data_IF_153614183238
#
_entry.id   IF_153614183238
#
_cell.length_a   1.000
_cell.length_b   1.000
_cell.length_c   1.000
_cell.angle_alpha   90.00
_cell.angle_beta   90.00
_cell.angle_gamma   90.00
#
_symmetry.space_group_name_H-M   'P 1'
#
loop_
_entity.id
_entity.type
_entity.pdbx_description
1 polymer ?
#
# COMPACT_ATOMS: atom_id res chain seq x y z
N UNK A 1 -5.33 -3.45 -2.66
CA UNK A 1 -4.13 -4.04 -3.59
C UNK A 1 -3.17 -3.92 -1.89
N UNK A 2 -2.19 -5.52 -2.47
CA UNK A 2 -0.51 -5.00 -1.90
C UNK A 2 0.46 -4.12 -2.60
N UNK A 3 1.09 -3.08 -1.45
CA UNK A 3 2.24 -2.38 -1.58
C UNK A 3 3.61 -3.28 -1.24
N UNK A 4 4.16 -3.80 -1.40
CA UNK A 4 5.13 -4.79 -1.14
C UNK A 4 6.95 -4.13 -1.44
N UNK A 5 8.01 -4.37 -0.88
CA UNK A 5 9.44 -4.55 -1.26
C UNK A 5 9.55 -5.47 -2.48
N UNK A 6 10.02 -4.87 -3.14
CA UNK A 6 10.54 -6.16 -4.65
C UNK A 6 10.96 -6.76 -4.09
N UNK A 7 12.32 -6.56 -3.60
CA UNK A 7 13.19 -8.05 -2.62
C UNK A 7 12.77 -9.27 -2.10
N UNK A 8 11.14 -8.41 -1.82
CA UNK A 8 10.44 -9.13 -0.57
C UNK A 8 9.19 -9.93 -1.08
N UNK A 9 8.92 -9.52 -2.31
CA UNK A 9 7.79 -9.96 -2.70
C UNK A 9 7.66 -11.59 -2.73
N UNK A 10 8.63 -11.89 -3.75
CA UNK A 10 8.76 -13.94 -3.39
C UNK A 10 8.60 -14.31 -1.97
N UNK A 11 8.75 -13.82 -0.87
CA UNK A 11 7.93 -14.03 0.15
C UNK A 11 6.10 -14.69 0.27
N UNK A 12 5.97 -13.59 -0.37
CA UNK A 12 3.89 -13.64 -0.40
C UNK A 12 3.73 -14.31 -1.66
N UNK A 13 4.10 -14.49 -2.62
CA UNK A 13 3.88 -13.94 -4.09
C UNK A 13 4.67 -15.30 -4.64
N UNK A 14 3.86 -16.11 -5.81
CA UNK A 14 4.44 -17.46 -6.54
C UNK A 14 4.58 -16.10 -7.93
N UNK A 15 5.73 -16.69 -8.85
CA UNK A 15 5.71 -15.89 -10.24
C UNK A 15 5.76 -14.62 -10.22
N UNK A 16 6.50 -14.28 -9.22
CA UNK A 16 6.52 -12.30 -9.14
C UNK A 16 7.53 -12.03 -9.95
N UNK A 17 7.11 -10.89 -10.84
CA UNK A 17 8.47 -10.15 -11.38
C UNK A 17 7.70 -8.72 -10.53
N UNK A 18 8.02 -7.36 -11.19
CA UNK A 18 8.69 -6.35 -10.86
C UNK A 18 7.32 -5.65 -11.54
N UNK A 19 6.76 -4.96 -10.44
CA UNK A 19 5.20 -4.69 -11.06
C UNK A 19 4.82 -3.70 -10.39
N UNK A 20 5.43 -2.35 -10.84
CA UNK A 20 5.35 -0.98 -9.84
C UNK A 20 4.08 -0.50 -10.44
N UNK A 21 3.63 -0.54 -11.33
CA UNK A 21 1.83 0.37 -11.82
C UNK A 21 0.60 -0.65 -11.14
N UNK A 22 0.77 -2.00 -10.51
CA UNK A 22 -0.72 -2.76 -10.10
C UNK A 22 -1.19 -3.53 -11.49
N UNK A 23 -0.25 -3.72 -12.66
CA UNK A 23 -1.18 -4.06 -13.23
C UNK A 23 -1.65 -5.60 -13.67
N UNK A 24 -0.88 -6.25 -12.54
CA UNK A 24 -0.92 -7.92 -12.83
C UNK A 24 -1.27 -8.38 -11.03
N UNK A 25 -1.85 -9.22 -11.45
CA UNK A 25 -2.02 -10.21 -10.16
C UNK A 25 -1.38 -11.48 -10.25
N UNK A 26 -0.77 -11.92 -8.71
CA UNK A 26 -0.30 -12.83 -8.72
C UNK A 26 -0.57 -14.34 -7.56
N UNK A 27 -0.73 -15.21 -7.77
CA UNK A 27 -1.02 -16.15 -6.63
C UNK A 27 -0.15 -15.85 -5.13
N UNK A 28 -1.27 -15.88 -4.39
CA UNK A 28 -0.38 -15.66 -2.98
C UNK A 28 0.03 -17.32 -2.41
N UNK A 29 0.91 -16.98 -1.75
CA UNK A 29 1.57 -18.35 -0.98
C UNK A 29 1.82 -18.39 0.60
N UNK A 30 1.71 -17.31 0.81
CA UNK A 30 1.41 -17.55 2.41
C UNK A 30 -0.13 -17.42 2.89
N UNK A 31 -0.60 -17.23 4.38
CA UNK A 31 -1.44 -16.90 5.04
C UNK A 31 -1.25 -15.83 5.67
N UNK A 32 -0.43 -15.42 6.20
CA UNK A 32 -0.36 -14.25 6.46
C UNK A 32 -0.92 -12.65 6.24
N UNK A 33 -1.49 -12.78 4.81
CA UNK A 33 -1.71 -11.76 3.60
C UNK A 33 -3.52 -11.93 4.01
N UNK A 34 -4.32 -12.02 4.43
CA UNK A 34 -5.67 -12.07 4.55
C UNK A 34 -5.94 -11.18 3.67
N UNK A 35 -6.08 -9.59 4.11
CA UNK A 35 -6.39 -8.29 4.10
C UNK A 35 -6.59 -8.27 2.89
N UNK A 36 -5.00 -8.54 1.75
CA UNK A 36 -5.26 -8.07 0.97
C UNK A 36 -5.07 -9.77 -0.46
N UNK A 37 -5.46 -10.75 0.14
CA UNK A 37 -5.91 -11.88 -0.63
C UNK A 37 -7.43 -12.21 -1.17
N UNK A 38 -7.48 -12.23 -2.75
CA UNK A 38 -8.92 -12.36 -3.24
C UNK A 38 -9.11 -13.84 -2.71
N UNK A 39 -10.61 -14.01 -3.15
CA UNK A 39 -11.19 -15.23 -2.94
C UNK A 39 -10.39 -16.24 -3.70
N UNK A 40 -10.10 -16.00 -5.22
CA UNK A 40 -9.11 -16.69 -5.86
C UNK A 40 -7.93 -17.19 -5.34
N UNK A 41 -7.49 -16.72 -4.25
CA UNK A 41 -6.21 -16.91 -3.88
C UNK A 41 -4.88 -16.33 -4.48
N UNK A 42 -5.53 -15.04 -5.39
CA UNK A 42 -4.73 -14.09 -6.00
C UNK A 42 -5.10 -12.87 -5.48
N UNK A 43 -3.59 -11.42 -5.42
CA UNK A 43 -3.45 -10.23 -5.18
C UNK A 43 -2.85 -9.88 -6.29
N UNK A 44 -3.67 -8.31 -6.69
CA UNK A 44 -3.16 -7.55 -7.29
C UNK A 44 -2.20 -6.41 -6.26
N UNK A 45 -0.71 -6.46 -6.64
CA UNK A 45 0.19 -6.29 -5.78
C UNK A 45 0.85 -5.19 -6.82
N UNK A 46 1.31 -3.73 -6.12
CA UNK A 46 2.80 -2.77 -6.16
C UNK A 46 4.20 -3.31 -5.64
N UNK A 47 5.04 -3.60 -6.57
CA UNK A 47 6.34 -3.32 -6.18
C UNK A 47 7.02 -2.09 -6.29
N UNK A 48 8.22 -2.25 -5.31
CA UNK A 48 8.62 -0.80 -5.17
C UNK A 48 10.11 -0.93 -4.53
N UNK A 49 11.24 -0.09 -5.52
CA UNK A 49 12.72 -0.58 -5.47
C UNK A 49 13.17 0.63 -4.43
N UNK A 50 12.58 1.71 -4.82
CA UNK A 50 13.12 3.30 -4.64
C UNK A 50 11.93 4.00 -4.18
N UNK A 51 12.52 5.21 -3.64
CA UNK A 51 11.79 6.61 -3.30
C UNK A 51 10.63 6.24 -1.68
N UNK A 52 9.89 7.26 -1.01
CA UNK A 52 9.63 7.29 -0.19
C UNK A 52 8.50 6.26 0.36
N UNK A 53 8.43 5.26 -0.23
CA UNK A 53 7.47 4.30 -0.26
C UNK A 53 7.97 3.16 -0.17
N UNK A 54 9.12 3.47 -0.44
CA UNK A 54 10.05 2.29 -0.28
C UNK A 54 11.31 2.51 1.27
N UNK A 55 11.20 3.49 1.39
CA UNK A 55 11.88 3.80 3.06
C UNK A 55 11.29 3.68 3.94
N UNK A 56 9.43 4.00 3.80
CA UNK A 56 8.46 3.55 4.33
C UNK A 56 8.59 2.28 4.76
N UNK A 57 8.66 1.29 3.96
CA UNK A 57 8.00 -0.33 4.05
C UNK A 57 9.21 -0.95 4.36
N UNK A 58 10.93 -0.08 4.49
CA UNK A 58 11.95 -0.92 4.99
C UNK A 58 11.58 -0.22 6.60
N UNK A 59 11.25 0.75 7.03
CA UNK A 59 11.06 0.94 8.33
C UNK A 59 9.76 0.44 9.37
N UNK A 60 8.96 -0.32 8.25
CA UNK A 60 7.82 -1.12 8.65
C UNK A 60 7.90 -2.35 9.18
N UNK A 61 9.04 -2.79 7.88
CA UNK A 61 9.60 -4.09 8.25
C UNK A 61 10.41 -3.97 9.40
N UNK A 62 11.26 -2.89 9.59
CA UNK A 62 12.00 -3.15 10.52
C UNK A 62 11.57 -3.39 11.74
N UNK A 63 9.98 -2.70 12.05
CA UNK A 63 9.05 -2.74 13.47
C UNK A 63 8.27 -4.02 13.55
N UNK A 64 7.53 -4.68 12.24
CA UNK A 64 6.67 -5.71 12.20
C UNK A 64 7.48 -7.16 11.68
N UNK A 65 8.39 -6.69 11.07
CA UNK A 65 9.37 -7.65 10.49
C UNK A 65 8.32 -8.30 9.04
N UNK A 66 8.04 -7.15 8.60
CA UNK A 66 7.19 -7.32 7.42
C UNK A 66 7.26 -5.94 6.28
N UNK A 67 7.79 -6.47 5.50
CA UNK A 67 7.83 -5.24 4.29
C UNK A 67 6.71 -5.43 3.04
N UNK A 68 5.34 -4.89 3.58
CA UNK A 68 4.34 -5.11 2.97
C UNK A 68 3.40 -4.86 3.57
N UNK A 69 1.95 -4.05 3.11
CA UNK A 69 1.33 -2.85 3.30
C UNK A 69 -0.31 -3.04 2.39
N UNK A 70 -0.97 -2.44 3.16
CA UNK A 70 -2.22 -2.52 1.98
C UNK A 70 -2.28 -1.22 1.03
N UNK A 71 -2.80 -1.06 0.06
CA UNK A 71 -2.80 0.19 -0.85
C UNK A 71 -4.24 0.31 -1.31
N UNK A 72 -4.78 1.73 -0.80
CA UNK A 72 -6.11 1.69 -1.31
C UNK A 72 -6.40 3.01 -2.18
N UNK A 73 -7.58 3.32 -2.81
CA UNK A 73 -7.76 4.81 -3.13
C UNK A 73 -7.69 5.69 -1.91
N UNK A 74 -7.39 6.87 -1.90
CA UNK A 74 -7.78 7.90 -0.63
C UNK A 74 -8.81 8.61 -1.43
N UNK A 75 -9.64 8.16 -1.18
CA UNK A 75 -11.49 8.89 -1.09
C UNK A 75 -12.31 8.38 0.09
N UNK A 76 -13.54 9.12 0.58
CA UNK A 76 -14.59 8.35 1.09
C UNK A 76 -15.52 7.89 -0.19
N UNK A 77 -16.61 7.09 0.35
CA UNK A 77 -17.48 5.96 -0.29
C UNK A 77 -18.13 7.10 -1.16
N UNK A 78 -18.48 6.90 -2.06
CA UNK A 78 -19.34 7.61 -2.94
C UNK A 78 -18.67 9.05 -3.60
N UNK A 79 -17.37 9.55 -3.03
CA UNK A 79 -16.78 10.57 -3.15
C UNK A 79 -15.59 10.24 -4.50
N UNK A 80 -15.10 11.19 -5.58
CA UNK A 80 -13.97 11.31 -6.23
C UNK A 80 -12.47 10.87 -5.38
N UNK A 81 -11.52 10.79 -6.36
CA UNK A 81 -10.02 10.97 -5.69
C UNK A 81 -9.92 12.03 -4.69
N UNK A 82 -9.46 12.00 -3.65
CA UNK A 82 -8.52 13.39 -3.36
C UNK A 82 -7.41 14.24 -4.14
N UNK A 83 -7.24 15.02 -4.77
CA UNK A 83 -6.59 15.84 -5.51
C UNK A 83 -5.88 17.46 -4.72
N UNK A 84 -6.76 17.66 -4.11
CA UNK A 84 -6.22 18.80 -3.42
C UNK A 84 -5.49 18.47 -1.81
N UNK A 85 -4.97 19.03 -1.16
CA UNK A 85 -4.72 19.36 0.45
C UNK A 85 -5.82 19.78 0.74
N UNK A 86 -6.41 20.60 1.25
CA UNK A 86 -7.70 20.46 1.26
C UNK A 86 -8.51 19.84 1.05
N UNK A 87 -9.03 18.70 0.18
CA UNK A 87 -9.71 17.77 0.18
C UNK A 87 -9.78 16.40 0.63
N UNK A 88 -7.43 16.73 0.92
CA UNK A 88 -7.55 15.60 1.73
C UNK A 88 -7.66 15.87 3.81
N UNK A 89 -7.17 16.96 3.91
CA UNK A 89 -7.72 17.73 4.85
C UNK A 89 -9.30 17.61 5.59
N UNK A 90 -10.27 17.53 5.04
CA UNK A 90 -11.47 17.11 4.84
C UNK A 90 -11.63 15.65 4.85
N UNK A 91 -11.29 15.21 4.24
CA UNK A 91 -11.35 13.45 4.45
C UNK A 91 -10.81 13.35 5.65
N UNK A 92 -9.80 13.71 6.31
CA UNK A 92 -8.92 13.36 7.23
C UNK A 92 -10.23 13.68 8.18
N UNK A 93 -10.45 14.83 8.49
CA UNK A 93 -11.61 15.36 9.62
C UNK A 93 -12.93 14.63 9.52
N UNK A 94 -13.06 14.20 8.67
CA UNK A 94 -14.27 13.01 8.25
C UNK A 94 -14.75 11.93 8.16
N UNK A 95 -13.25 11.26 8.34
CA UNK A 95 -13.22 9.45 8.31
C UNK A 95 -12.65 9.00 9.79
N UNK A 96 -12.53 7.67 9.75
CA UNK A 96 -11.15 7.27 11.21
C UNK A 96 -10.19 7.42 10.70
N UNK A 97 -9.60 7.90 9.65
CA UNK A 97 -7.96 7.39 9.64
C UNK A 97 -7.48 8.67 10.82
N UNK A 98 -6.32 7.83 11.73
CA UNK A 98 -5.73 8.36 12.20
C UNK A 98 -4.12 9.54 11.83
N UNK A 99 -3.95 9.00 10.72
CA UNK A 99 -3.02 10.24 9.98
C UNK A 99 -3.12 10.87 8.85
N UNK A 100 -2.50 11.77 8.37
CA UNK A 100 -2.40 12.65 6.84
C UNK A 100 -0.92 13.37 6.69
N UNK A 101 -0.16 12.54 5.86
CA UNK A 101 0.92 12.60 5.36
C UNK A 101 1.31 13.04 4.58
N UNK A 102 1.82 14.38 4.30
CA UNK A 102 1.99 15.84 2.84
C UNK A 102 3.58 15.34 2.81
N UNK A 103 3.77 14.41 1.85
CA UNK A 103 5.21 14.16 1.44
C UNK A 103 6.28 15.88 1.49
N UNK A 104 5.80 16.26 0.32
CA UNK A 104 6.25 17.37 -0.31
C UNK A 104 6.60 17.94 0.64
N UNK A 105 6.18 18.44 1.67
CA UNK A 105 6.47 19.63 2.95
C UNK A 105 6.94 18.61 4.29
N UNK A 106 6.59 17.62 4.20
CA UNK A 106 7.23 16.77 5.38
C UNK A 106 6.02 16.88 6.44
N UNK A 107 4.87 16.86 5.87
CA UNK A 107 3.68 17.31 7.69
C UNK A 107 3.19 16.19 7.69
N UNK A 108 2.91 16.05 9.43
CA UNK A 108 2.02 14.61 9.63
C UNK A 108 1.16 15.59 10.75
N UNK A 109 -0.15 15.13 9.60
CA UNK A 109 -1.33 15.61 10.66
C UNK A 109 -2.55 14.32 11.36
#
# INVERSE_FOLDING_TARGET
AAIVLEEDAHLYFDDVIPNPYMTVCFPVRTDLIPGVTHIDNTCRIQTVSTGHLYDLLLEFKRLSGHGILLNTSFNLAGEPLVETPEDALKTLSSSALDHLWFYDTEQLL
#
